data_IF_635169811576
#
_entry.id   IF_635169811576
#
_cell.length_a   1.000
_cell.length_b   1.000
_cell.length_c   1.000
_cell.angle_alpha   90.00
_cell.angle_beta   90.00
_cell.angle_gamma   90.00
#
_symmetry.space_group_name_H-M   'P 1'
#
loop_
_entity.id
_entity.type
_entity.pdbx_description
1 polymer ?
#
# COMPACT_ATOMS: atom_id res chain seq x y z
N UNK A 1 -57.97 13.03 38.61
CA UNK A 1 -59.54 12.61 38.56
C UNK A 1 -59.19 12.06 36.94
N UNK A 2 -59.26 10.68 36.84
CA UNK A 2 -59.67 9.97 35.57
C UNK A 2 -60.81 10.38 34.89
N UNK A 3 -60.29 10.10 33.33
CA UNK A 3 -60.96 10.16 32.75
C UNK A 3 -61.29 8.73 31.57
N UNK A 4 -62.82 8.04 31.79
CA UNK A 4 -62.81 6.77 31.83
C UNK A 4 -63.30 6.72 29.80
N UNK A 5 -62.49 5.25 29.84
CA UNK A 5 -62.75 5.25 28.09
C UNK A 5 -64.51 4.46 27.79
N UNK A 6 -65.12 5.19 26.93
CA UNK A 6 -66.31 4.82 26.56
C UNK A 6 -66.45 3.76 25.79
N UNK A 7 -67.52 2.87 25.90
CA UNK A 7 -67.74 1.46 25.72
C UNK A 7 -67.99 0.85 24.74
N UNK A 8 -67.22 -0.31 24.47
CA UNK A 8 -67.50 -1.43 22.63
C UNK A 8 -69.19 -1.52 23.06
N UNK A 9 -69.38 -1.45 21.47
CA UNK A 9 -70.74 -2.65 21.02
C UNK A 9 -71.18 -2.48 19.68
N UNK A 10 -70.87 -3.60 19.26
CA UNK A 10 -71.80 -4.34 18.03
C UNK A 10 -72.10 -3.53 16.64
N UNK A 11 -71.66 -3.61 15.62
CA UNK A 11 -72.37 -3.88 14.58
C UNK A 11 -71.92 -5.42 13.46
N UNK A 12 -72.31 -6.62 14.39
CA UNK A 12 -71.75 -7.38 13.07
C UNK A 12 -72.78 -7.23 11.76
N UNK A 13 -72.29 -6.48 10.63
CA UNK A 13 -72.95 -6.98 9.69
C UNK A 13 -71.47 -7.83 8.33
N UNK A 14 -71.40 -9.13 7.46
CA UNK A 14 -70.61 -8.66 6.40
C UNK A 14 -69.96 -10.17 6.59
N UNK A 15 -70.28 -11.31 7.18
CA UNK A 15 -69.72 -12.65 6.38
C UNK A 15 -70.01 -12.74 4.70
N UNK A 16 -69.05 -12.33 4.19
CA UNK A 16 -68.94 -12.54 2.28
C UNK A 16 -68.67 -14.52 2.54
N UNK A 17 -69.57 -15.37 2.45
CA UNK A 17 -68.96 -16.80 2.26
C UNK A 17 -68.61 -16.69 0.90
N UNK A 18 -67.63 -16.92 0.03
CA UNK A 18 -67.14 -16.53 -1.30
C UNK A 18 -67.48 -18.90 -1.31
N UNK A 19 -68.18 -19.37 -2.43
CA UNK A 19 -68.17 -20.71 -2.35
C UNK A 19 -67.14 -20.50 -3.98
N UNK A 20 -65.89 -21.57 -3.25
CA UNK A 20 -65.31 -21.95 -4.54
C UNK A 20 -65.64 -22.28 -6.09
N UNK A 21 -65.13 -21.95 -7.32
CA UNK A 21 -65.77 -22.84 -8.35
C UNK A 21 -65.60 -24.15 -8.88
N UNK A 22 -66.52 -24.91 -9.16
CA UNK A 22 -66.00 -26.18 -9.69
C UNK A 22 -64.96 -26.18 -10.58
N UNK A 23 -64.69 -27.69 -10.13
CA UNK A 23 -63.41 -28.08 -10.78
C UNK A 23 -63.68 -28.60 -12.03
N UNK A 24 -63.17 -28.04 -13.20
CA UNK A 24 -63.33 -28.70 -14.44
C UNK A 24 -63.38 -29.90 -15.20
N UNK A 25 -64.75 -31.20 -15.66
CA UNK A 25 -65.06 -31.96 -15.28
C UNK A 25 -63.71 -33.01 -15.93
N UNK A 26 -62.58 -32.70 -16.64
CA UNK A 26 -61.82 -33.42 -17.20
C UNK A 26 -60.70 -33.74 -15.70
N UNK A 27 -60.79 -32.77 -15.04
CA UNK A 27 -59.57 -33.24 -13.72
C UNK A 27 -60.63 -34.32 -12.70
N UNK A 28 -61.85 -33.74 -12.77
CA UNK A 28 -62.84 -34.74 -11.50
C UNK A 28 -62.55 -36.54 -11.75
N UNK A 29 -62.87 -36.60 -12.85
CA UNK A 29 -62.60 -38.55 -12.96
C UNK A 29 -61.17 -38.83 -12.78
N UNK A 30 -60.49 -38.06 -12.11
CA UNK A 30 -59.10 -38.91 -11.64
C UNK A 30 -58.52 -38.83 -10.15
N UNK A 31 -59.53 -37.81 -9.75
CA UNK A 31 -60.01 -37.80 -8.17
C UNK A 31 -60.79 -38.38 -6.99
N UNK A 32 -61.68 -39.13 -8.01
CA UNK A 32 -62.76 -39.95 -7.26
C UNK A 32 -63.65 -39.26 -6.87
N UNK A 33 -64.56 -39.88 -6.02
CA UNK A 33 -66.13 -38.56 -6.08
C UNK A 33 -65.73 -37.76 -4.69
N UNK A 34 -65.05 -38.00 -3.70
CA UNK A 34 -64.82 -37.52 -2.74
C UNK A 34 -64.58 -36.15 -2.17
N UNK A 35 -63.88 -35.37 -4.05
CA UNK A 35 -63.21 -34.23 -3.74
C UNK A 35 -64.34 -33.49 -4.24
N UNK A 36 -65.71 -34.00 -4.91
CA UNK A 36 -66.40 -32.80 -5.66
C UNK A 36 -67.11 -31.75 -4.70
N UNK A 37 -67.32 -32.14 -3.42
CA UNK A 37 -68.07 -31.34 -2.55
C UNK A 37 -66.75 -30.54 -1.75
N UNK A 38 -67.10 -29.46 -1.92
CA UNK A 38 -65.59 -28.49 -1.34
C UNK A 38 -65.77 -27.99 0.07
N UNK A 39 -64.84 -28.24 0.72
CA UNK A 39 -64.91 -27.48 2.16
C UNK A 39 -64.67 -26.49 2.25
N UNK A 40 -65.45 -25.39 3.07
CA UNK A 40 -65.41 -24.08 3.34
C UNK A 40 -64.23 -23.31 4.10
N UNK A 41 -63.08 -22.87 3.61
CA UNK A 41 -62.36 -22.73 4.60
C UNK A 41 -62.94 -20.88 4.96
N UNK A 42 -62.66 -20.50 6.40
CA UNK A 42 -62.79 -19.30 6.55
C UNK A 42 -61.74 -18.45 6.68
N UNK A 43 -61.24 -17.49 6.36
CA UNK A 43 -60.01 -16.82 6.30
C UNK A 43 -60.13 -15.61 7.19
N UNK A 44 -59.28 -15.05 7.60
CA UNK A 44 -59.71 -14.02 8.71
C UNK A 44 -59.79 -12.41 7.97
N UNK A 45 -59.78 -11.67 8.61
CA UNK A 45 -59.88 -9.96 8.22
C UNK A 45 -58.96 -9.88 7.56
N UNK A 46 -58.98 -8.73 6.98
CA UNK A 46 -58.06 -7.45 6.25
C UNK A 46 -56.64 -6.92 7.57
N UNK A 47 -57.68 -6.59 8.53
CA UNK A 47 -57.04 -6.28 9.31
C UNK A 47 -56.01 -7.15 10.44
N UNK A 48 -56.26 -8.30 10.87
CA UNK A 48 -55.51 -9.65 11.26
C UNK A 48 -54.23 -9.45 10.44
N UNK A 49 -54.32 -9.64 9.28
CA UNK A 49 -53.15 -9.75 8.14
C UNK A 49 -52.01 -8.64 7.80
N UNK A 50 -52.70 -7.21 8.18
CA UNK A 50 -51.81 -5.89 8.42
C UNK A 50 -51.22 -6.06 9.54
N UNK A 51 -51.61 -6.55 10.81
CA UNK A 51 -50.58 -6.55 11.77
C UNK A 51 -49.55 -7.65 12.16
N UNK A 52 -50.03 -8.74 11.47
CA UNK A 52 -49.17 -9.74 11.35
C UNK A 52 -48.23 -9.55 10.43
N UNK A 53 -48.25 -8.87 9.43
CA UNK A 53 -47.08 -8.23 8.12
C UNK A 53 -46.00 -7.07 8.60
N UNK A 54 -46.84 -6.29 9.99
CA UNK A 54 -45.92 -5.19 9.95
C UNK A 54 -44.39 -5.27 11.07
N UNK A 55 -44.28 -6.55 11.34
CA UNK A 55 -42.86 -6.66 12.10
C UNK A 55 -41.94 -7.56 11.53
N UNK A 56 -42.30 -7.65 10.14
CA UNK A 56 -40.62 -8.69 9.66
C UNK A 56 -40.13 -7.22 8.31
N UNK A 57 -39.18 -6.78 8.79
CA UNK A 57 -38.64 -5.75 7.82
C UNK A 57 -37.37 -7.41 6.91
N UNK A 58 -38.00 -7.36 6.08
CA UNK A 58 -36.75 -8.67 5.40
C UNK A 58 -36.25 -7.42 4.24
N UNK A 59 -34.78 -7.41 4.19
CA UNK A 59 -33.97 -6.47 3.44
C UNK A 59 -34.07 -6.92 1.87
N UNK A 60 -34.75 -6.49 0.95
CA UNK A 60 -34.02 -7.05 -0.45
C UNK A 60 -32.56 -6.71 -0.58
N UNK A 61 -31.73 -7.50 -0.70
CA UNK A 61 -30.42 -7.15 -1.64
C UNK A 61 -30.69 -7.81 -3.34
N UNK A 62 -30.39 -7.20 -4.17
CA UNK A 62 -30.42 -7.23 -5.31
C UNK A 62 -29.23 -8.29 -6.45
N UNK A 63 -29.73 -9.63 -6.51
CA UNK A 63 -29.20 -9.97 -7.60
C UNK A 63 -27.65 -9.63 -8.21
N UNK A 64 -26.78 -10.57 -7.58
CA UNK A 64 -25.52 -10.34 -7.54
C UNK A 64 -25.25 -12.31 -8.24
N UNK A 65 -23.99 -11.65 -9.26
CA UNK A 65 -24.33 -12.97 -10.08
C UNK A 65 -23.60 -14.34 -9.51
N UNK A 66 -24.01 -15.30 -10.04
CA UNK A 66 -23.51 -16.53 -9.73
C UNK A 66 -21.84 -16.81 -9.97
N UNK A 67 -21.57 -16.72 -8.32
CA UNK A 67 -20.01 -17.35 -8.11
C UNK A 67 -20.45 -18.77 -7.31
N UNK A 68 -20.23 -20.22 -8.00
CA UNK A 68 -20.82 -21.32 -7.06
C UNK A 68 -19.73 -21.48 -5.70
N UNK A 69 -20.43 -21.62 -4.68
CA UNK A 69 -20.32 -21.79 -3.36
C UNK A 69 -20.73 -23.03 -3.45
N UNK A 70 -19.09 -24.17 -3.20
CA UNK A 70 -19.10 -25.39 -3.14
C UNK A 70 -19.97 -25.85 -1.63
N UNK A 71 -20.83 -26.78 -2.00
CA UNK A 71 -21.23 -27.25 -0.62
C UNK A 71 -20.21 -28.01 -0.16
N UNK A 72 -19.78 -28.59 1.20
CA UNK A 72 -19.28 -29.75 1.45
C UNK A 72 -20.40 -31.15 1.53
N UNK A 73 -19.80 -31.81 1.13
CA UNK A 73 -20.10 -33.40 0.84
C UNK A 73 -21.11 -33.65 2.16
N UNK A 74 -22.26 -34.06 1.93
CA UNK A 74 -23.47 -34.81 3.23
C UNK A 74 -22.86 -36.14 3.61
N UNK A 75 -23.16 -36.94 5.01
CA UNK A 75 -23.02 -37.94 5.43
C UNK A 75 -23.18 -39.01 4.39
N UNK A 76 -24.48 -39.22 3.87
CA UNK A 76 -25.20 -39.86 2.87
C UNK A 76 -24.56 -40.10 1.37
N UNK A 77 -23.64 -38.63 1.21
CA UNK A 77 -22.68 -38.96 -0.27
C UNK A 77 -21.83 -39.48 -0.14
N UNK A 78 -21.24 -38.76 1.06
CA UNK A 78 -19.95 -39.78 1.54
C UNK A 78 -20.17 -41.33 2.11
N UNK A 79 -21.38 -41.92 1.98
CA UNK A 79 -21.59 -43.42 2.16
C UNK A 79 -21.96 -43.76 0.47
N UNK A 80 -22.30 -43.12 -0.21
CA UNK A 80 -22.64 -43.53 -1.66
C UNK A 80 -21.11 -43.42 -2.00
N UNK A 81 -20.32 -42.56 -1.93
CA UNK A 81 -18.46 -42.78 -2.29
C UNK A 81 -17.82 -43.97 -2.08
N UNK A 82 -18.32 -44.59 -0.93
CA UNK A 82 -17.54 -45.39 0.04
C UNK A 82 -18.19 -46.59 -0.78
N UNK A 83 -19.45 -46.75 -1.03
CA UNK A 83 -19.92 -47.98 -1.47
C UNK A 83 -19.67 -48.02 -3.25
N UNK A 84 -19.52 -47.16 -3.92
CA UNK A 84 -18.36 -47.27 -5.25
C UNK A 84 -17.53 -47.08 -5.40
N UNK A 85 -16.20 -47.09 -4.15
CA UNK A 85 -15.07 -47.26 -4.10
C UNK A 85 -14.89 -48.86 -4.16
N UNK A 86 -15.58 -49.56 -3.12
CA UNK A 86 -15.71 -50.82 -2.47
C UNK A 86 -16.35 -52.09 -4.31
N UNK A 87 -17.01 -51.40 -4.86
CA UNK A 87 -17.62 -51.87 -5.45
C UNK A 87 -16.76 -51.49 -7.06
N UNK A 88 -15.90 -50.83 -7.14
CA UNK A 88 -14.67 -50.15 -8.23
C UNK A 88 -13.69 -51.17 -7.74
N UNK A 89 -13.27 -51.44 -6.39
CA UNK A 89 -12.51 -52.29 -6.51
C UNK A 89 -12.74 -53.88 -6.57
N UNK A 90 -13.76 -54.44 -6.32
CA UNK A 90 -14.07 -55.91 -6.53
C UNK A 90 -14.34 -55.62 -7.88
N UNK A 91 -14.50 -54.98 -9.36
CA UNK A 91 -14.27 -54.80 -10.29
C UNK A 91 -12.96 -55.09 -10.77
N UNK A 92 -12.03 -54.69 -10.33
CA UNK A 92 -10.42 -54.55 -10.46
C UNK A 92 -10.33 -53.66 -11.08
N UNK A 93 -11.09 -51.74 -11.43
CA UNK A 93 -10.81 -50.72 -11.82
C UNK A 93 -10.07 -49.90 -11.32
N UNK A 94 -8.86 -50.13 -10.96
CA UNK A 94 -8.03 -49.27 -10.34
C UNK A 94 -7.83 -47.90 -10.17
N UNK A 95 -7.87 -47.42 -11.42
CA UNK A 95 -8.06 -45.97 -11.89
C UNK A 95 -9.05 -44.89 -11.90
N UNK A 96 -10.49 -45.92 -11.69
CA UNK A 96 -11.97 -45.52 -11.31
C UNK A 96 -11.86 -45.72 -9.64
N UNK A 97 -10.98 -46.26 -8.84
CA UNK A 97 -10.64 -46.62 -7.24
C UNK A 97 -9.76 -45.11 -6.94
N UNK A 98 -8.84 -44.62 -7.56
CA UNK A 98 -7.77 -43.41 -7.48
C UNK A 98 -8.60 -42.26 -7.37
N UNK A 99 -9.38 -42.16 -8.28
CA UNK A 99 -10.35 -41.18 -8.89
C UNK A 99 -11.81 -40.89 -7.63
N UNK A 100 -12.04 -41.77 -7.55
CA UNK A 100 -12.74 -42.02 -6.24
C UNK A 100 -12.29 -41.40 -5.23
N UNK A 101 -11.43 -42.05 -4.51
CA UNK A 101 -10.58 -41.91 -3.41
C UNK A 101 -10.21 -40.79 -3.08
N UNK A 102 -9.84 -39.86 -4.21
CA UNK A 102 -9.24 -38.57 -4.36
C UNK A 102 -10.40 -37.30 -4.24
N UNK A 103 -11.79 -37.60 -4.79
CA UNK A 103 -12.94 -37.30 -4.41
C UNK A 103 -13.57 -37.06 -3.55
N UNK A 104 -13.36 -38.32 -2.24
CA UNK A 104 -13.43 -38.65 -0.87
C UNK A 104 -12.84 -37.59 0.28
N UNK A 105 -11.50 -37.57 -0.59
CA UNK A 105 -10.58 -36.87 0.45
C UNK A 105 -10.92 -35.48 -0.05
N UNK A 106 -11.20 -35.27 -0.95
CA UNK A 106 -11.73 -33.36 -1.15
C UNK A 106 -12.82 -32.86 -0.74
N UNK A 107 -13.31 -33.76 -0.28
CA UNK A 107 -14.82 -32.93 0.38
C UNK A 107 -16.26 -32.12 0.09
N UNK A 108 -16.00 -31.94 -1.51
CA UNK A 108 -16.42 -31.05 -1.83
C UNK A 108 -17.05 -32.19 -3.39
N UNK A 109 -18.64 -31.37 -3.50
CA UNK A 109 -18.80 -31.79 -4.59
C UNK A 109 -18.63 -30.91 -5.84
N UNK A 110 -18.35 -31.57 -7.15
CA UNK A 110 -18.09 -31.17 -8.26
C UNK A 110 -16.97 -30.03 -8.74
N UNK A 111 -15.51 -30.70 -8.41
CA UNK A 111 -14.55 -30.51 -8.90
C UNK A 111 -13.89 -31.53 -10.40
N UNK A 112 -14.56 -30.09 -10.96
CA UNK A 112 -14.19 -30.39 -13.05
C UNK A 112 -12.34 -29.72 -12.44
N UNK A 113 -11.40 -30.45 -13.20
CA UNK A 113 -10.08 -30.46 -13.48
C UNK A 113 -9.35 -28.98 -13.71
N UNK A 114 -9.15 -28.46 -12.81
CA UNK A 114 -8.40 -27.13 -12.30
C UNK A 114 -7.05 -27.58 -11.55
N UNK A 115 -5.74 -27.30 -11.67
CA UNK A 115 -4.85 -27.42 -10.49
C UNK A 115 -5.35 -26.52 -9.33
N UNK A 116 -5.29 -26.25 -8.53
CA UNK A 116 -5.18 -25.59 -7.24
C UNK A 116 -4.64 -23.75 -7.69
N UNK A 117 -5.59 -23.39 -7.50
CA UNK A 117 -5.09 -21.82 -7.94
C UNK A 117 -4.07 -21.35 -6.31
N UNK A 118 -3.09 -20.88 -6.03
CA UNK A 118 -2.67 -20.54 -5.49
C UNK A 118 -3.75 -19.76 -4.31
N UNK A 119 -3.59 -19.44 -3.04
CA UNK A 119 -4.65 -18.95 -2.07
C UNK A 119 -4.81 -17.62 -2.60
N UNK A 120 -6.16 -16.99 -2.77
CA UNK A 120 -5.91 -15.38 -3.38
C UNK A 120 -5.27 -14.61 -2.19
N UNK A 121 -4.75 -14.05 -1.94
CA UNK A 121 -4.31 -13.08 -0.91
C UNK A 121 -5.42 -12.12 -1.26
N UNK A 122 -6.11 -11.52 -0.14
CA UNK A 122 -6.51 -10.42 -0.13
C UNK A 122 -5.87 -8.93 -0.17
N UNK A 123 -5.86 -8.13 -1.19
CA UNK A 123 -4.80 -7.25 -1.12
C UNK A 123 -5.36 -5.92 -0.76
N UNK A 124 -5.51 -5.35 0.20
CA UNK A 124 -5.81 -3.60 -0.22
C UNK A 124 -4.99 -2.44 -0.90
N UNK A 125 -6.07 -2.18 -1.87
CA UNK A 125 -5.28 -1.30 -2.51
C UNK A 125 -4.55 -0.27 -2.14
N UNK A 126 -3.17 0.41 -1.98
CA UNK A 126 -2.75 1.67 -1.58
C UNK A 126 -2.35 2.20 -3.12
N UNK A 127 -2.57 3.30 -2.44
CA UNK A 127 -1.88 4.85 -3.07
C UNK A 127 -0.83 5.41 -2.49
N UNK A 128 0.19 6.09 -2.86
CA UNK A 128 1.20 7.14 -2.43
C UNK A 128 0.49 8.61 -3.11
N UNK A 129 0.66 9.48 -1.87
CA UNK A 129 0.76 10.68 -1.88
C UNK A 129 2.23 11.20 -1.93
N UNK A 130 2.58 12.40 -2.65
CA UNK A 130 3.36 13.68 -2.98
C UNK A 130 4.60 13.64 -1.79
N UNK A 131 4.17 13.53 -0.59
CA UNK A 131 4.65 13.80 0.83
C UNK A 131 5.23 12.04 1.41
N UNK A 132 4.99 10.88 0.59
CA UNK A 132 5.27 9.67 1.01
C UNK A 132 4.38 8.99 1.61
N UNK A 133 3.15 9.46 2.27
CA UNK A 133 1.94 8.62 3.05
C UNK A 133 1.63 7.78 2.09
N UNK A 134 1.14 6.40 2.77
CA UNK A 134 0.39 5.65 1.73
C UNK A 134 -1.26 5.94 2.59
N UNK A 135 -2.05 5.93 1.32
CA UNK A 135 -3.27 5.95 1.65
C UNK A 135 -3.93 4.90 1.19
N UNK A 136 -5.32 4.36 2.13
CA UNK A 136 -6.33 3.45 1.00
C UNK A 136 -6.71 3.50 -0.33
N UNK A 137 -6.47 3.39 -1.58
CA UNK A 137 -7.47 3.44 -2.66
C UNK A 137 -8.87 3.74 -2.46
N UNK A 138 -9.54 4.78 -2.05
CA UNK A 138 -11.00 4.89 -1.51
C UNK A 138 -12.09 4.60 -2.89
N UNK A 139 -12.51 3.36 -2.67
CA UNK A 139 -13.52 2.91 -3.93
C UNK A 139 -15.19 3.57 -3.33
N UNK A 140 -15.20 4.37 -2.30
CA UNK A 140 -16.41 4.66 -2.00
C UNK A 140 -17.29 5.28 -3.27
N UNK A 141 -18.46 4.53 -3.70
CA UNK A 141 -19.45 5.50 -4.73
C UNK A 141 -19.89 6.95 -3.63
N UNK A 142 -19.46 7.92 -3.80
CA UNK A 142 -19.74 9.12 -3.49
C UNK A 142 -21.35 9.38 -4.41
N UNK A 143 -21.90 9.94 -3.15
CA UNK A 143 -23.84 9.75 -3.80
C UNK A 143 -23.55 10.98 -4.39
N UNK A 144 -23.19 10.85 -5.89
CA UNK A 144 -23.21 11.76 -6.96
C UNK A 144 -24.06 12.65 -7.23
N UNK A 145 -24.68 13.11 -6.41
CA UNK A 145 -25.80 13.79 -6.63
C UNK A 145 -25.60 15.36 -7.44
N UNK A 146 -25.25 14.98 -8.37
CA UNK A 146 -24.57 16.26 -9.52
C UNK A 146 -26.04 17.00 -9.76
N UNK A 147 -25.52 18.25 -10.36
CA UNK A 147 -26.55 19.66 -11.02
C UNK A 147 -26.53 19.25 -12.49
N UNK A 148 -28.05 18.79 -12.96
CA UNK A 148 -27.96 18.40 -14.10
C UNK A 148 -27.23 19.47 -15.53
N UNK A 149 -26.62 19.16 -16.56
CA UNK A 149 -26.21 20.03 -17.30
C UNK A 149 -24.66 20.56 -17.43
N UNK A 150 -24.11 20.45 -16.40
CA UNK A 150 -23.10 21.43 -15.85
C UNK A 150 -21.84 20.71 -16.18
N UNK A 151 -20.71 21.70 -16.59
CA UNK A 151 -19.84 21.57 -17.22
C UNK A 151 -19.08 20.58 -16.12
N UNK A 152 -17.48 19.33 -16.75
CA UNK A 152 -16.87 18.38 -15.76
C UNK A 152 -16.24 19.36 -14.38
N UNK A 153 -15.94 20.39 -14.82
CA UNK A 153 -14.85 21.20 -13.90
C UNK A 153 -16.02 21.63 -13.02
N UNK A 154 -17.20 22.11 -13.05
CA UNK A 154 -18.50 22.74 -12.34
C UNK A 154 -18.88 21.38 -12.07
N UNK A 155 -19.40 20.32 -12.20
CA UNK A 155 -19.56 18.74 -11.18
C UNK A 155 -18.12 19.06 -9.95
N UNK A 156 -17.20 18.96 -10.40
CA UNK A 156 -16.28 18.64 -9.34
C UNK A 156 -16.25 19.39 -8.04
N UNK A 157 -16.39 21.05 -8.63
CA UNK A 157 -15.92 21.95 -7.86
C UNK A 157 -17.79 22.48 -7.42
N UNK A 158 -18.26 22.13 -7.99
CA UNK A 158 -19.80 22.44 -7.72
C UNK A 158 -20.85 21.15 -6.55
N UNK A 159 -20.07 20.19 -6.53
CA UNK A 159 -20.63 19.24 -6.07
C UNK A 159 -20.95 19.11 -4.81
N UNK A 160 -22.74 19.20 -3.89
CA UNK A 160 -22.91 19.29 -2.74
C UNK A 160 -22.78 18.03 -2.03
N UNK A 161 -21.74 18.41 -0.94
CA UNK A 161 -20.89 17.50 -0.02
C UNK A 161 -20.79 18.02 1.29
N UNK A 162 -20.93 17.37 2.37
CA UNK A 162 -20.74 17.46 3.65
C UNK A 162 -19.74 17.98 3.95
N UNK A 163 -19.40 19.13 4.77
CA UNK A 163 -18.15 19.46 5.59
C UNK A 163 -17.26 18.18 5.30
N UNK A 164 -17.37 17.16 6.17
CA UNK A 164 -16.71 16.01 6.86
C UNK A 164 -16.26 15.29 5.66
N UNK A 165 -17.18 15.65 4.33
CA UNK A 165 -16.63 14.61 2.73
C UNK A 165 -15.95 15.20 2.33
N UNK A 166 -15.82 16.90 2.23
CA UNK A 166 -15.05 17.90 1.44
C UNK A 166 -13.86 17.93 2.45
N UNK A 167 -13.45 18.05 3.92
CA UNK A 167 -11.92 17.85 4.52
C UNK A 167 -11.19 16.33 3.97
N UNK A 168 -12.16 15.22 3.73
CA UNK A 168 -11.68 13.95 3.54
C UNK A 168 -10.66 14.07 1.98
N UNK A 169 -12.01 14.70 1.45
CA UNK A 169 -11.45 14.82 0.10
C UNK A 169 -9.91 15.46 -0.64
N UNK A 170 -10.01 16.59 0.85
CA UNK A 170 -8.98 17.72 0.57
C UNK A 170 -7.61 16.96 1.25
N UNK A 171 -7.86 15.78 2.09
CA UNK A 171 -6.80 14.91 2.83
C UNK A 171 -6.06 14.26 2.11
N UNK A 172 -6.97 13.44 1.00
CA UNK A 172 -6.71 12.47 0.44
C UNK A 172 -6.13 12.56 -0.98
N UNK A 173 -6.97 14.28 -1.47
CA UNK A 173 -6.55 14.32 -2.74
C UNK A 173 -5.19 15.00 -2.88
N UNK A 174 -4.74 14.87 -3.97
CA UNK A 174 -3.35 15.01 -4.51
C UNK A 174 -3.47 16.30 -5.28
N UNK A 175 -2.46 17.54 -5.42
CA UNK A 175 -2.36 18.92 -6.43
C UNK A 175 -2.26 17.53 -7.94
N UNK A 176 -1.66 16.92 -7.82
CA UNK A 176 -1.30 15.96 -9.25
C UNK A 176 -2.98 15.52 -9.78
N UNK A 177 -3.70 15.07 -9.23
CA UNK A 177 -5.20 14.76 -9.41
C UNK A 177 -5.43 15.76 -10.12
N UNK A 178 -5.91 17.23 -9.37
CA UNK A 178 -6.08 18.15 -10.11
C UNK A 178 -5.74 18.62 -11.44
N UNK A 179 -4.13 18.86 -11.26
CA UNK A 179 -3.49 18.67 -12.51
C UNK A 179 -4.20 18.26 -14.09
N UNK A 180 -3.88 16.57 -13.56
CA UNK A 180 -5.15 15.65 -14.44
C UNK A 180 -6.27 15.83 -14.93
N UNK A 181 -6.85 16.38 -13.70
CA UNK A 181 -8.37 17.12 -14.21
C UNK A 181 -8.13 18.08 -15.75
N UNK A 182 -7.17 19.26 -15.07
CA UNK A 182 -6.99 20.11 -16.34
C UNK A 182 -6.71 19.46 -17.25
N UNK A 183 -5.05 18.50 -17.35
CA UNK A 183 -4.60 18.28 -18.63
C UNK A 183 -5.90 17.39 -19.33
N UNK A 184 -6.51 16.55 -18.72
CA UNK A 184 -7.78 16.14 -19.79
C UNK A 184 -8.71 16.78 -19.67
N UNK A 185 -8.90 17.48 -19.43
CA UNK A 185 -9.77 19.41 -20.15
C UNK A 185 -8.97 19.61 -21.35
N UNK A 186 -7.91 20.19 -21.29
CA UNK A 186 -7.00 20.95 -21.82
C UNK A 186 -6.71 20.43 -23.44
N UNK A 187 -6.40 18.71 -23.65
CA UNK A 187 -6.50 17.96 -24.47
C UNK A 187 -7.95 17.72 -25.78
N UNK A 188 -8.65 17.73 -24.58
CA UNK A 188 -10.42 17.17 -25.16
C UNK A 188 -10.41 19.32 -26.02
N UNK A 189 -10.27 20.45 -25.31
CA UNK A 189 -9.87 22.01 -25.74
C UNK A 189 -9.52 21.88 -27.26
N UNK A 190 -8.41 21.96 -27.04
CA UNK A 190 -7.00 21.35 -28.07
C UNK A 190 -7.76 21.06 -29.22
N UNK A 191 -8.14 19.63 -29.35
CA UNK A 191 -9.09 19.25 -30.47
C UNK A 191 -10.40 20.48 -31.01
N UNK A 192 -11.04 21.48 -30.37
CA UNK A 192 -11.91 22.54 -30.89
C UNK A 192 -11.14 23.52 -31.37
N UNK A 193 -11.86 23.84 -32.56
CA UNK A 193 -11.00 25.19 -33.55
C UNK A 193 -11.30 26.14 -32.68
N UNK A 194 -10.57 27.01 -32.33
CA UNK A 194 -10.32 28.42 -31.11
C UNK A 194 -11.35 29.42 -32.22
N UNK A 195 -12.10 30.43 -31.39
CA UNK A 195 -12.47 31.17 -32.48
C UNK A 195 -11.74 32.58 -31.48
N UNK A 196 -10.78 33.40 -32.26
CA UNK A 196 -10.20 34.50 -31.17
C UNK A 196 -10.79 35.00 -30.05
N UNK A 197 -11.86 34.95 -29.93
CA UNK A 197 -13.04 35.48 -28.71
C UNK A 197 -12.91 34.74 -27.37
N UNK A 198 -12.80 33.25 -27.66
CA UNK A 198 -12.52 32.30 -26.89
C UNK A 198 -11.41 31.86 -25.69
N UNK A 199 -11.57 31.96 -24.12
CA UNK A 199 -10.44 31.50 -23.76
C UNK A 199 -10.48 29.74 -23.54
N UNK A 200 -9.26 29.53 -23.46
CA UNK A 200 -9.00 27.84 -23.41
C UNK A 200 -9.95 27.49 -22.01
N UNK A 201 -10.02 28.46 -20.87
CA UNK A 201 -11.25 28.33 -19.82
C UNK A 201 -12.70 28.31 -20.20
N UNK A 202 -12.75 29.09 -20.74
CA UNK A 202 -14.39 29.16 -21.61
C UNK A 202 -14.32 28.33 -22.45
N UNK A 203 -14.20 27.39 -22.90
CA UNK A 203 -13.76 26.20 -23.99
C UNK A 203 -13.69 25.34 -22.83
N UNK A 204 -13.22 24.82 -21.92
CA UNK A 204 -13.19 23.97 -20.96
C UNK A 204 -14.61 23.61 -20.09
N UNK A 205 -15.18 24.84 -19.60
CA UNK A 205 -16.30 25.01 -19.33
C UNK A 205 -17.55 24.57 -20.35
N UNK A 206 -17.52 24.97 -21.58
CA UNK A 206 -18.53 24.60 -22.42
C UNK A 206 -18.80 22.93 -22.80
N UNK A 207 -17.70 21.64 -21.61
CA UNK A 207 -17.52 20.35 -22.77
C UNK A 207 -18.84 20.26 -21.43
N UNK A 208 -19.81 19.67 -21.61
CA UNK A 208 -20.68 18.82 -20.73
C UNK A 208 -20.21 17.41 -20.34
N UNK A 209 -20.25 17.04 -19.27
CA UNK A 209 -19.46 15.32 -19.18
C UNK A 209 -20.83 14.55 -19.59
N UNK A 210 -20.51 13.43 -20.61
CA UNK A 210 -21.67 12.46 -20.34
C UNK A 210 -21.69 11.53 -19.76
N UNK A 211 -22.52 10.75 -18.91
CA UNK A 211 -22.64 9.36 -18.14
C UNK A 211 -22.10 8.25 -18.46
N UNK A 212 -22.11 7.95 -19.79
CA UNK A 212 -20.59 7.30 -20.48
C UNK A 212 -19.66 7.27 -19.80
N UNK A 213 -19.05 8.41 -20.10
CA UNK A 213 -17.79 9.30 -19.79
C UNK A 213 -17.20 8.78 -18.49
N UNK A 214 -18.43 9.04 -17.55
CA UNK A 214 -18.12 8.80 -16.14
C UNK A 214 -17.80 7.61 -15.65
N UNK A 215 -18.47 6.30 -16.22
CA UNK A 215 -18.26 5.00 -15.98
C UNK A 215 -16.63 4.86 -16.59
N UNK A 216 -16.65 4.89 -17.63
CA UNK A 216 -15.49 4.64 -18.20
C UNK A 216 -14.33 5.41 -17.39
N UNK A 217 -14.13 6.46 -16.38
CA UNK A 217 -13.49 7.15 -16.33
C UNK A 217 -13.00 6.82 -14.40
N UNK A 218 -14.31 5.79 -13.97
CA UNK A 218 -14.47 5.43 -12.72
C UNK A 218 -13.46 4.08 -13.28
N UNK A 219 -13.65 2.94 -14.34
CA UNK A 219 -12.93 1.86 -14.44
C UNK A 219 -11.41 2.67 -14.89
N UNK A 220 -11.32 3.47 -15.04
CA UNK A 220 -9.73 4.11 -14.97
C UNK A 220 -8.99 4.84 -14.21
N UNK A 221 -9.78 5.18 -12.80
CA UNK A 221 -8.97 5.03 -12.11
C UNK A 221 -9.02 4.12 -10.94
N UNK A 222 -9.42 3.01 -11.37
CA UNK A 222 -9.64 1.80 -10.53
C UNK A 222 -7.82 1.04 -11.56
N UNK A 223 -8.29 0.84 -13.05
CA UNK A 223 -7.12 0.51 -13.32
C UNK A 223 -5.81 0.94 -13.32
N UNK A 224 -5.83 2.30 -12.76
CA UNK A 224 -4.69 2.98 -12.24
C UNK A 224 -4.26 2.50 -11.15
N UNK A 225 -5.13 2.68 -9.75
CA UNK A 225 -4.63 2.08 -8.87
C UNK A 225 -4.20 0.45 -8.56
N UNK A 226 -4.59 -0.12 -9.73
CA UNK A 226 -4.02 -1.69 -10.06
C UNK A 226 -2.85 -1.73 -10.66
N UNK A 227 -2.77 -0.48 -11.61
CA UNK A 227 -1.37 -0.10 -11.44
C UNK A 227 0.19 0.48 -10.86
N UNK A 228 -0.49 1.71 -10.06
CA UNK A 228 -0.19 1.83 -8.94
C UNK A 228 0.55 0.76 -7.66
N UNK A 229 -0.60 0.54 -7.67
CA UNK A 229 -0.06 -0.74 -6.41
C UNK A 229 0.79 -2.12 -6.72
N UNK A 230 0.87 -2.57 -8.01
CA UNK A 230 1.61 -2.99 -9.00
C UNK A 230 3.22 -2.78 -9.04
N UNK A 231 3.13 -1.31 -8.70
CA UNK A 231 4.60 -0.61 -9.22
C UNK A 231 5.28 -0.65 -8.19
N UNK A 232 3.92 -0.25 -6.81
CA UNK A 232 5.06 -0.46 -5.29
C UNK A 232 5.22 -1.45 -5.15
N UNK A 233 4.29 -2.74 -5.35
CA UNK A 233 4.68 -4.24 -4.95
C UNK A 233 5.93 -4.83 -5.83
N UNK A 234 5.99 -4.19 -7.01
CA UNK A 234 7.72 -4.34 -7.86
C UNK A 234 8.62 -3.74 -7.32
N UNK A 235 8.82 -2.86 -7.04
CA UNK A 235 9.94 -1.60 -6.39
C UNK A 235 9.86 -2.16 -4.67
N UNK A 236 9.57 -2.96 -4.34
CA UNK A 236 9.76 -4.19 -2.99
C UNK A 236 10.67 -5.41 -3.37
N UNK A 237 9.87 -6.16 -4.57
CA UNK A 237 10.67 -7.33 -4.86
C UNK A 237 11.94 -6.74 -5.76
N UNK A 238 12.16 -6.35 -6.40
CA UNK A 238 13.02 -5.72 -7.19
C UNK A 238 13.97 -4.77 -6.60
N UNK A 239 13.82 -4.17 -5.26
CA UNK A 239 14.80 -3.74 -4.82
C UNK A 239 16.19 -4.54 -4.55
N UNK A 240 17.41 -3.48 -4.86
CA UNK A 240 18.37 -4.23 -4.35
C UNK A 240 18.58 -4.07 -2.56
N UNK A 241 18.17 -3.49 -1.91
CA UNK A 241 18.74 -2.78 -0.40
C UNK A 241 17.39 -3.32 0.58
N UNK A 242 16.30 -3.59 -0.44
CA UNK A 242 15.04 -4.35 0.81
C UNK A 242 15.21 -5.44 1.43
N UNK A 243 15.78 -5.86 2.54
CA UNK A 243 16.01 -7.05 3.29
C UNK A 243 15.70 -8.67 2.91
N UNK A 244 14.30 -8.31 2.55
CA UNK A 244 13.30 -9.27 1.99
C UNK A 244 13.75 -9.75 0.85
N UNK A 245 13.66 -8.84 -0.34
CA UNK A 245 14.48 -8.87 -1.66
C UNK A 245 15.19 -10.10 -1.85
N UNK A 246 14.96 -10.45 -2.58
CA UNK A 246 15.99 -11.81 -3.04
C UNK A 246 17.23 -11.13 -4.16
N UNK A 247 16.93 -9.75 -4.53
CA UNK A 247 18.36 -8.95 -5.16
C UNK A 247 19.31 -8.18 -4.17
N UNK A 248 18.78 -8.15 -2.89
CA UNK A 248 19.79 -7.76 -1.76
C UNK A 248 21.05 -8.89 -1.72
N UNK A 249 22.48 -8.49 -1.87
CA UNK A 249 24.22 -8.70 -1.61
C UNK A 249 24.02 -8.81 -0.07
N UNK A 250 23.01 -9.92 0.48
CA UNK A 250 23.53 -10.46 1.63
C UNK A 250 24.51 -10.57 2.30
N UNK A 251 25.72 -10.90 1.82
CA UNK A 251 27.41 -10.96 2.21
C UNK A 251 27.42 -9.93 2.36
N UNK A 252 26.84 -8.63 1.98
CA UNK A 252 27.80 -7.13 2.72
C UNK A 252 27.69 -6.76 3.83
N UNK A 253 26.45 -7.31 4.36
CA UNK A 253 25.63 -6.72 5.87
C UNK A 253 26.21 -6.94 6.84
N UNK A 254 26.86 -6.47 7.07
CA UNK A 254 27.91 -5.86 8.36
C UNK A 254 27.35 -6.31 9.68
N UNK A 255 26.39 -5.50 10.49
CA UNK A 255 25.25 -5.13 11.61
C UNK A 255 23.93 -5.19 10.91
N UNK A 256 23.21 -5.45 11.85
CA UNK A 256 21.25 -5.32 11.81
C UNK A 256 21.01 -4.89 13.21
N UNK A 257 20.73 -3.60 13.16
CA UNK A 257 19.78 -2.71 14.34
C UNK A 257 18.41 -3.03 14.50
N UNK A 258 16.89 -2.29 14.79
CA UNK A 258 16.33 -2.81 15.14
C UNK A 258 15.40 -2.18 13.77
N UNK A 259 15.41 -1.44 13.04
CA UNK A 259 15.00 -0.80 12.42
C UNK A 259 16.06 -0.11 10.84
N UNK A 260 17.23 -0.55 11.47
CA UNK A 260 18.21 -0.42 10.28
C UNK A 260 18.96 -1.21 10.22
N UNK A 261 19.87 -1.50 9.44
CA UNK A 261 21.57 -2.16 9.20
C UNK A 261 22.76 -1.10 8.68
N UNK A 262 23.91 -1.94 8.86
CA UNK A 262 24.88 -0.89 8.25
C UNK A 262 25.40 -2.27 7.43
N UNK A 263 25.98 -2.04 5.53
CA UNK A 263 26.01 -2.75 5.01
C UNK A 263 27.66 -2.05 4.31
N UNK A 264 28.24 -2.79 3.37
CA UNK A 264 29.45 -2.17 2.80
C UNK A 264 28.53 -2.10 1.38
N UNK A 265 29.32 -1.18 0.39
CA UNK A 265 28.94 -0.97 -0.98
C UNK A 265 28.98 -2.16 -1.98
N UNK A 266 28.50 -2.57 -2.90
CA UNK A 266 28.37 -3.12 -3.60
C UNK A 266 29.49 -3.01 -4.86
N UNK A 267 30.00 -1.77 -5.25
CA UNK A 267 30.89 -1.48 -6.14
C UNK A 267 32.77 -1.14 -5.34
N UNK A 268 33.31 -1.09 -6.29
CA UNK A 268 34.55 -0.43 -6.01
C UNK A 268 34.69 0.26 -4.79
N UNK A 269 33.97 1.16 -4.47
CA UNK A 269 33.71 2.33 -3.31
C UNK A 269 34.58 3.60 -3.78
N UNK A 270 34.46 4.54 -3.04
CA UNK A 270 35.88 5.54 -3.06
C UNK A 270 36.23 5.53 -1.98
N UNK A 271 36.79 4.73 -1.47
CA UNK A 271 37.66 3.62 -0.37
C UNK A 271 37.44 2.73 0.23
N UNK A 272 38.12 1.86 0.63
CA UNK A 272 37.78 0.80 1.07
C UNK A 272 37.10 0.40 2.26
N UNK A 273 36.46 1.34 3.25
CA UNK A 273 36.17 1.46 4.59
C UNK A 273 34.71 1.99 3.91
N UNK A 274 34.62 2.30 2.71
CA UNK A 274 33.00 2.66 2.34
C UNK A 274 31.56 2.33 2.62
N UNK A 275 31.03 2.40 3.46
CA UNK A 275 30.07 2.06 4.01
C UNK A 275 28.39 2.82 4.02
N UNK A 276 27.25 2.21 3.75
CA UNK A 276 26.00 2.57 3.73
C UNK A 276 25.14 1.99 5.39
N UNK A 277 24.45 3.02 5.55
CA UNK A 277 23.49 2.93 6.24
C UNK A 277 22.23 3.01 5.51
N UNK A 278 21.02 2.08 5.66
CA UNK A 278 19.91 1.88 5.43
C UNK A 278 18.90 1.23 6.14
N UNK A 279 17.82 2.26 6.41
CA UNK A 279 16.40 1.29 6.80
C UNK A 279 15.97 0.40 6.27
N UNK A 280 15.71 -0.86 6.95
CA UNK A 280 14.75 -1.71 6.85
C UNK A 280 13.45 -1.57 5.98
N UNK A 281 12.61 -0.39 6.33
CA UNK A 281 11.47 0.17 5.59
C UNK A 281 11.77 0.70 4.19
N UNK A 282 10.82 0.40 2.96
CA UNK A 282 11.49 1.21 1.89
C UNK A 282 10.89 2.64 1.87
N UNK A 283 11.85 3.99 2.12
CA UNK A 283 11.72 4.78 2.21
C UNK A 283 12.31 5.97 1.01
N UNK A 284 11.67 6.73 0.67
CA UNK A 284 12.45 7.64 -0.55
C UNK A 284 13.33 8.27 -0.12
N UNK A 285 13.41 8.79 1.25
CA UNK A 285 13.85 10.18 2.08
C UNK A 285 14.18 10.01 3.21
N UNK A 286 15.08 10.35 3.96
CA UNK A 286 15.31 10.58 4.87
C UNK A 286 14.44 11.52 5.77
N UNK A 287 13.70 12.15 5.25
CA UNK A 287 12.58 13.20 5.67
C UNK A 287 11.53 12.79 6.12
N UNK A 288 11.00 11.70 5.19
CA UNK A 288 9.79 10.79 5.82
C UNK A 288 10.36 9.58 6.44
N UNK A 289 11.18 9.60 7.08
CA UNK A 289 10.78 8.07 8.24
C UNK A 289 10.95 9.02 9.70
N UNK A 290 10.32 8.00 10.34
CA UNK A 290 9.75 8.22 11.87
C UNK A 290 10.82 8.24 12.67
N UNK A 291 10.71 8.66 13.43
CA UNK A 291 11.69 9.48 14.45
C UNK A 291 12.52 8.84 15.21
N UNK A 292 12.04 7.26 15.23
CA UNK A 292 12.97 6.05 16.06
C UNK A 292 13.83 5.70 14.91
N UNK A 293 13.71 5.73 13.85
CA UNK A 293 14.13 4.97 12.66
C UNK A 293 15.67 5.91 12.62
N UNK A 294 15.01 7.45 12.46
CA UNK A 294 16.27 8.71 12.03
C UNK A 294 16.89 8.52 13.55
N UNK A 295 16.77 8.56 14.55
CA UNK A 295 17.91 8.32 15.80
C UNK A 295 18.79 7.20 15.98
N UNK A 296 18.14 6.39 15.46
CA UNK A 296 18.47 4.75 15.55
C UNK A 296 20.19 4.94 13.98
N UNK A 297 19.52 5.82 13.11
CA UNK A 297 20.56 6.42 12.06
C UNK A 297 21.68 7.50 12.43
N UNK A 298 21.15 8.08 13.68
CA UNK A 298 22.37 8.97 14.20
C UNK A 298 23.35 8.20 15.04
N UNK A 299 22.69 7.35 15.63
CA UNK A 299 23.60 6.13 16.83
C UNK A 299 24.66 5.51 15.45
N UNK A 300 24.29 4.99 14.58
CA UNK A 300 25.21 4.46 13.37
C UNK A 300 26.10 5.41 13.35
N UNK A 301 25.66 6.81 13.01
CA UNK A 301 26.30 7.93 12.12
C UNK A 301 27.76 8.16 13.63
N UNK A 302 26.97 8.12 14.84
CA UNK A 302 28.27 8.37 16.07
C UNK A 302 28.63 7.59 16.36
N UNK A 303 29.13 5.71 16.32
CA UNK A 303 30.07 4.81 16.11
C UNK A 303 30.58 4.58 15.18
N UNK A 304 30.13 5.13 13.92
CA UNK A 304 31.14 5.08 12.88
C UNK A 304 32.42 6.68 12.82
N UNK A 305 31.91 8.07 13.39
CA UNK A 305 32.88 8.90 13.83
C UNK A 305 33.37 8.46 14.62
N UNK A 306 33.30 7.75 15.84
CA UNK A 306 34.20 7.14 17.15
C UNK A 306 34.86 6.48 16.62
N UNK A 307 34.65 5.28 15.98
CA UNK A 307 35.30 4.18 14.65
C UNK A 307 36.68 4.90 14.02
N UNK A 308 36.50 6.31 12.83
CA UNK A 308 37.29 6.65 12.43
C UNK A 308 38.15 7.43 13.13
N UNK A 309 37.59 8.50 13.94
CA UNK A 309 38.57 8.91 14.74
C UNK A 309 39.87 8.24 15.77
N UNK A 310 39.43 7.27 16.01
CA UNK A 310 40.31 6.15 16.45
C UNK A 310 41.51 5.63 15.37
N UNK A 311 41.62 5.54 14.23
CA UNK A 311 42.28 5.81 13.03
C UNK A 311 42.98 7.27 12.33
N UNK A 312 42.50 8.65 13.04
CA UNK A 312 42.96 9.81 12.85
C UNK A 312 42.53 10.39 11.41
N UNK A 313 41.20 9.28 10.91
CA UNK A 313 40.14 9.99 9.82
C UNK A 313 39.26 10.44 10.23
N UNK A 314 38.95 11.69 9.31
CA UNK A 314 37.43 12.49 9.25
C UNK A 314 36.78 11.37 8.33
N UNK A 315 34.95 12.26 8.86
CA UNK A 315 34.09 11.20 7.49
C UNK A 315 32.99 12.31 6.83
N UNK A 316 33.01 11.85 5.94
CA UNK A 316 31.54 12.62 5.45
C UNK A 316 30.54 11.60 5.38
N UNK A 317 29.01 11.79 5.98
CA UNK A 317 27.99 11.63 5.91
C UNK A 317 26.97 11.95 4.56
N UNK A 318 26.83 11.67 3.41
CA UNK A 318 25.44 12.52 2.36
C UNK A 318 24.66 11.56 1.81
N UNK A 319 23.43 12.09 1.22
CA UNK A 319 22.48 11.54 1.16
C UNK A 319 21.88 12.40 -0.16
N UNK A 320 21.35 11.41 -1.21
CA UNK A 320 20.93 12.11 -2.40
C UNK A 320 19.43 11.29 -2.59
N UNK A 321 18.95 11.94 -1.94
CA UNK A 321 17.14 11.77 -2.33
C UNK A 321 16.88 12.68 -3.74
N UNK A 322 17.17 11.71 -5.48
CA UNK A 322 16.61 12.02 -6.52
C UNK A 322 15.26 11.34 -6.60
N UNK A 323 14.64 11.33 -7.34
CA UNK A 323 13.32 11.20 -8.09
C UNK A 323 12.40 10.57 -6.91
N UNK A 324 12.09 11.92 -6.00
CA UNK A 324 11.12 10.98 -4.33
C UNK A 324 9.70 10.08 -5.52
N UNK A 325 9.44 10.72 -6.31
CA UNK A 325 7.99 9.98 -6.60
C UNK A 325 8.37 8.85 -7.66
N UNK A 326 9.57 8.45 -7.89
CA UNK A 326 10.12 7.07 -8.26
C UNK A 326 10.14 5.82 -7.38
N UNK A 327 10.31 6.38 -5.90
CA UNK A 327 10.17 5.81 -4.49
C UNK A 327 11.56 4.67 -4.91
N UNK A 328 12.44 5.52 -4.94
CA UNK A 328 13.93 4.61 -5.24
C UNK A 328 14.16 4.51 -3.05
N UNK A 329 14.87 3.36 -2.83
CA UNK A 329 15.40 3.31 -1.17
C UNK A 329 15.79 4.05 -0.97
N UNK A 330 16.02 4.78 0.30
CA UNK A 330 16.88 6.06 0.67
C UNK A 330 18.41 4.62 1.21
N UNK A 331 19.33 5.27 1.02
CA UNK A 331 20.62 4.85 1.82
C UNK A 331 21.27 5.97 2.26
N UNK A 332 21.95 6.07 3.40
CA UNK A 332 23.23 7.46 3.73
C UNK A 332 24.67 6.57 3.44
N UNK A 333 25.26 7.19 1.89
CA UNK A 333 26.80 6.67 2.34
C UNK A 333 27.46 7.55 3.00
N UNK A 334 28.77 6.59 3.58
CA UNK A 334 29.77 7.09 4.66
C UNK A 334 30.71 6.81 3.98
N UNK A 335 31.59 7.78 3.84
CA UNK A 335 33.21 8.03 3.33
C UNK A 335 33.82 8.40 4.11
N UNK A 336 34.84 7.41 4.62
CA UNK A 336 36.17 7.86 5.92
C UNK A 336 37.00 8.88 4.65
N UNK A 337 37.84 9.39 5.41
CA UNK A 337 38.49 10.83 4.69
C UNK A 337 40.05 10.76 5.45
N UNK A 338 41.09 11.30 4.77
CA UNK A 338 42.38 11.68 5.61
C UNK A 338 41.59 12.92 6.53
N UNK A 339 42.07 13.01 7.99
CA UNK A 339 42.07 14.18 8.30
C UNK A 339 42.49 15.76 7.91
N UNK A 340 43.41 16.26 6.98
CA UNK A 340 43.78 17.11 6.26
C UNK A 340 42.83 17.59 5.49
N UNK A 341 41.86 16.27 4.24
CA UNK A 341 40.93 16.50 3.53
C UNK A 341 40.00 16.69 4.04
N UNK A 342 39.42 15.97 4.90
CA UNK A 342 38.19 16.34 5.98
C UNK A 342 37.43 17.48 6.43
N UNK A 343 38.57 18.59 6.99
CA UNK A 343 38.87 19.93 7.69
C UNK A 343 38.54 20.46 6.12
N UNK A 344 38.97 20.35 4.74
CA UNK A 344 38.56 20.90 3.65
C UNK A 344 37.36 20.59 2.75
N UNK A 345 36.99 19.36 2.87
CA UNK A 345 35.05 19.01 2.99
C UNK A 345 34.36 19.90 2.63
N UNK A 346 33.81 20.96 4.05
CA UNK A 346 32.63 21.81 3.82
C UNK A 346 33.33 23.02 3.07
N UNK A 347 34.44 23.23 2.67
CA UNK A 347 34.49 24.21 0.98
C UNK A 347 34.24 23.85 0.10
N UNK A 348 35.03 22.67 -0.03
CA UNK A 348 34.07 22.06 -1.55
C UNK A 348 33.28 21.88 -1.71
N UNK A 349 32.35 21.90 -0.85
CA UNK A 349 30.71 21.24 -0.93
C UNK A 349 30.30 22.41 -1.10
N UNK A 350 30.68 23.62 -0.34
CA UNK A 350 30.19 24.73 -0.48
C UNK A 350 30.32 25.32 -1.80
N UNK A 351 31.43 25.47 -2.37
CA UNK A 351 32.03 26.01 -3.89
C UNK A 351 31.07 25.29 -4.53
N UNK A 352 30.99 24.05 -4.69
CA UNK A 352 30.44 23.33 -5.38
C UNK A 352 28.98 23.38 -5.50
N UNK A 353 27.76 23.34 -4.46
CA UNK A 353 26.83 23.20 -4.47
C UNK A 353 26.46 24.93 -4.97
N UNK A 354 27.35 26.32 -4.62
CA UNK A 354 26.90 27.35 -5.36
C UNK A 354 27.27 27.65 -6.84
N UNK A 355 27.92 27.09 -6.97
CA UNK A 355 28.09 26.61 -9.09
C UNK A 355 27.42 26.00 -9.54
N UNK A 356 26.67 25.12 -8.88
CA UNK A 356 25.73 23.46 -9.63
C UNK A 356 24.40 24.30 -9.74
N UNK A 357 23.49 24.15 -10.72
CA UNK A 357 22.73 23.97 -11.18
C UNK A 357 22.70 25.66 -12.01
N UNK A 358 21.22 26.30 -12.58
CA UNK A 358 21.49 27.43 -13.14
C UNK A 358 21.11 28.63 -11.81
N UNK A 359 21.78 29.98 -12.35
CA UNK A 359 21.65 30.94 -11.58
C UNK A 359 20.30 31.51 -11.28
N UNK A 360 19.29 31.08 -11.61
CA UNK A 360 17.71 31.53 -11.59
C UNK A 360 17.13 30.71 -10.68
N UNK A 361 17.67 30.02 -9.78
CA UNK A 361 16.87 28.61 -9.04
C UNK A 361 15.40 29.50 -8.16
N UNK A 362 14.38 29.20 -7.75
CA UNK A 362 13.36 29.95 -6.89
C UNK A 362 13.76 29.60 -5.30
N UNK A 363 14.51 28.54 -5.30
CA UNK A 363 14.82 27.86 -4.04
C UNK A 363 16.20 28.04 -3.57
N UNK A 364 16.58 28.49 -2.47
CA UNK A 364 18.39 29.08 -1.74
C UNK A 364 19.36 27.63 -2.29
N UNK A 365 20.53 27.98 -3.01
CA UNK A 365 21.31 26.84 -3.41
C UNK A 365 21.98 26.14 -2.37
N UNK A 366 22.21 26.72 -0.96
CA UNK A 366 23.14 26.44 -0.11
C UNK A 366 22.15 26.68 1.49
N UNK A 367 21.36 25.92 1.69
CA UNK A 367 21.02 25.79 3.29
C UNK A 367 22.33 25.06 4.02
N UNK A 368 22.57 25.63 5.05
CA UNK A 368 22.64 25.14 6.21
C UNK A 368 22.05 24.08 6.69
N UNK A 369 22.48 23.25 7.37
CA UNK A 369 21.94 21.71 7.81
C UNK A 369 21.92 22.11 9.51
N UNK A 370 21.20 22.48 10.55
CA UNK A 370 20.98 22.53 11.80
C UNK A 370 19.89 20.90 11.71
N UNK A 371 18.79 21.12 11.03
CA UNK A 371 17.48 19.75 11.04
C UNK A 371 17.47 20.19 9.72
N UNK A 372 17.80 18.92 9.00
CA UNK A 372 17.16 18.68 7.86
C UNK A 372 15.44 18.49 7.69
N UNK A 373 15.24 17.97 8.42
CA UNK A 373 13.62 17.33 8.54
C UNK A 373 12.95 18.71 8.99
N UNK A 374 13.17 19.79 9.43
CA UNK A 374 12.57 20.95 9.76
C UNK A 374 13.07 22.16 8.61
N UNK A 375 13.75 21.99 7.37
CA UNK A 375 14.60 23.19 6.92
C UNK A 375 13.85 22.63 5.35
N UNK A 376 13.53 21.59 4.81
CA UNK A 376 13.31 20.98 3.87
C UNK A 376 11.68 19.88 3.89
N UNK A 377 10.78 20.43 3.13
CA UNK A 377 9.32 19.94 3.02
C UNK A 377 9.69 18.60 2.84
N UNK A 378 8.59 17.52 2.81
CA UNK A 378 8.52 16.47 2.55
C UNK A 378 7.92 16.70 0.71
N UNK A 379 8.52 15.44 -0.09
CA UNK A 379 8.32 15.51 -1.36
C UNK A 379 9.13 16.18 -2.11
N UNK A 380 10.01 16.76 -2.44
CA UNK A 380 11.31 17.42 -2.57
C UNK A 380 12.49 16.55 -3.10
N UNK A 381 12.74 16.54 -4.32
CA UNK A 381 14.30 15.91 -4.11
C UNK A 381 15.34 16.72 -3.74
N UNK A 382 16.10 16.39 -3.01
CA UNK A 382 17.65 17.37 -2.35
C UNK A 382 18.56 16.05 -2.34
N UNK A 383 19.69 16.99 -1.88
CA UNK A 383 20.47 16.78 -2.03
C UNK A 383 21.18 17.33 -0.21
N UNK A 384 21.58 16.16 0.46
CA UNK A 384 22.22 16.69 1.95
C UNK A 384 23.63 16.46 2.54
N UNK A 385 24.40 16.72 3.02
CA UNK A 385 26.13 16.09 2.96
C UNK A 385 26.06 16.75 5.00
N UNK A 386 26.23 15.85 5.77
CA UNK A 386 27.04 15.86 6.62
C UNK A 386 28.29 15.45 6.83
N UNK A 387 28.93 16.45 7.77
CA UNK A 387 30.26 16.17 8.25
C UNK A 387 31.06 15.72 9.55
N UNK A 388 31.05 14.64 9.71
CA UNK A 388 30.97 14.09 11.34
C UNK A 388 30.01 14.18 12.17
N UNK A 389 29.73 15.01 13.19
CA UNK A 389 28.95 15.00 13.74
C UNK A 389 28.61 16.96 13.79
N UNK A 390 29.08 17.32 12.88
CA UNK A 390 28.97 19.04 12.73
C UNK A 390 27.80 19.29 11.61
N UNK A 391 27.79 20.09 11.58
CA UNK A 391 26.36 20.79 11.01
C UNK A 391 26.81 20.46 9.67
N UNK A 392 26.04 19.82 8.66
CA UNK A 392 26.22 20.10 7.59
C UNK A 392 25.31 20.82 6.37
N UNK A 393 25.11 20.12 5.11
CA UNK A 393 24.65 21.49 3.83
C UNK A 393 23.92 20.57 3.64
N UNK A 394 22.55 21.23 2.54
CA UNK A 394 21.74 20.52 2.34
C UNK A 394 21.61 21.56 0.82
N UNK A 395 20.91 21.08 -0.14
CA UNK A 395 20.50 21.76 -1.56
C UNK A 395 19.15 21.08 -2.17
N UNK A 396 18.03 22.00 -2.46
CA UNK A 396 16.69 21.20 -3.18
C UNK A 396 17.21 21.46 -4.50
N UNK A 397 16.83 19.68 -5.30
CA UNK A 397 17.19 19.55 -6.14
C UNK A 397 15.80 20.08 -7.23
N UNK A 398 15.82 21.45 -7.96
CA UNK A 398 14.44 21.49 -8.83
C UNK A 398 14.37 20.75 -10.12
N UNK A 399 15.86 20.70 -10.85
CA UNK A 399 16.39 20.39 -12.37
C UNK A 399 16.94 18.98 -12.05
N UNK A 400 15.92 17.59 -11.95
CA UNK A 400 16.78 16.11 -12.31
C UNK A 400 17.74 16.28 -13.38
N UNK A 401 17.70 16.98 -14.47
CA UNK A 401 18.61 16.48 -15.86
C UNK A 401 19.50 17.43 -15.63
N UNK A 402 19.81 18.92 -14.78
CA UNK A 402 21.04 19.43 -14.65
C UNK A 402 21.81 19.12 -13.38
N UNK A 403 21.24 18.47 -11.99
CA UNK A 403 22.25 18.57 -11.56
C UNK A 403 22.18 16.55 -11.81
N UNK A 404 24.07 16.36 -11.39
CA UNK A 404 23.91 14.92 -11.79
C UNK A 404 23.95 14.05 -10.50
N UNK A 405 24.03 12.62 -10.88
CA UNK A 405 23.46 12.06 -10.06
C UNK A 405 24.99 11.07 -9.48
N UNK A 406 25.92 11.80 -9.49
CA UNK A 406 27.01 11.39 -9.00
C UNK A 406 27.72 12.93 -8.06
N UNK A 407 26.96 13.91 -8.01
CA UNK A 407 27.39 14.83 -7.82
C UNK A 407 28.35 15.04 -6.61
N UNK A 408 28.00 14.00 -5.25
CA UNK A 408 29.06 13.55 -4.11
C UNK A 408 29.99 13.11 -4.13
N UNK A 409 30.01 12.16 -5.11
CA UNK A 409 30.99 10.85 -5.55
C UNK A 409 31.76 11.80 -6.51
N UNK A 410 31.50 12.74 -7.13
CA UNK A 410 32.28 13.25 -7.98
C UNK A 410 33.16 14.23 -7.29
N UNK A 411 32.82 15.22 -6.31
CA UNK A 411 33.10 16.16 -5.21
C UNK A 411 34.39 15.22 -4.57
N UNK A 412 33.82 14.27 -4.06
CA UNK A 412 34.71 13.17 -3.15
C UNK A 412 36.06 12.76 -3.84
N UNK A 413 35.45 11.91 -4.81
CA UNK A 413 36.54 11.50 -5.79
C UNK A 413 38.26 12.67 -6.13
N UNK A 414 36.95 13.79 -6.65
CA UNK A 414 38.13 15.08 -7.13
C UNK A 414 39.08 15.40 -5.90
N UNK A 415 38.48 15.33 -4.53
CA UNK A 415 39.17 15.55 -2.86
C UNK A 415 40.25 14.10 -3.15
N UNK A 416 40.19 13.65 -3.16
CA UNK A 416 41.16 12.02 -2.97
C UNK A 416 41.68 11.87 -4.34
N UNK A 417 41.79 12.56 -5.01
CA UNK A 417 42.41 12.25 -6.49
C UNK A 417 42.19 11.18 -7.44
N UNK A 418 40.54 10.52 -7.11
CA UNK A 418 40.31 9.15 -7.94
C UNK A 418 40.04 9.08 -8.93
N UNK A 419 40.48 8.38 -9.94
CA UNK A 419 40.24 8.19 -11.34
C UNK A 419 38.75 8.21 -11.68
N UNK A 420 38.32 9.13 -12.62
CA UNK A 420 37.07 8.90 -13.17
C UNK A 420 35.83 7.55 -13.14
N UNK A 421 37.14 6.50 -13.29
CA UNK A 421 36.02 5.31 -13.57
C UNK A 421 35.52 5.10 -12.36
N UNK A 422 35.77 5.05 -11.24
CA UNK A 422 35.17 4.72 -9.73
C UNK A 422 34.08 5.44 -9.42
N UNK A 423 33.74 6.75 -10.03
CA UNK A 423 32.27 7.61 -9.66
C UNK A 423 31.26 7.35 -10.76
N UNK A 424 31.93 7.91 -11.96
CA UNK A 424 31.20 8.08 -13.29
C UNK A 424 30.23 6.60 -13.96
N UNK A 425 31.36 5.55 -13.86
CA UNK A 425 30.00 4.43 -13.85
C UNK A 425 30.67 3.27 -12.51
N UNK A 426 30.01 3.40 -11.93
CA UNK A 426 29.61 2.50 -10.91
C UNK A 426 29.92 1.33 -11.30
N UNK A 427 31.06 0.12 -11.25
CA UNK A 427 31.14 -1.19 -11.57
C UNK A 427 30.79 -1.95 -10.68
N UNK A 428 29.88 -2.77 -10.47
CA UNK A 428 29.79 -3.79 -9.38
C UNK A 428 31.04 -4.77 -9.15
N UNK A 429 31.35 -4.70 -8.27
CA UNK A 429 32.60 -6.03 -7.57
C UNK A 429 32.24 -7.35 -7.65
N UNK A 430 33.59 -8.16 -7.78
CA UNK A 430 33.52 -9.12 -7.90
C UNK A 430 33.15 -9.85 -6.18
N UNK A 431 32.04 -10.64 -5.83
CA UNK A 431 31.53 -11.13 -5.25
C UNK A 431 32.97 -11.47 -4.02
N UNK A 432 34.00 -11.97 -4.50
CA UNK A 432 34.74 -12.33 -3.25
C UNK A 432 35.66 -11.13 -2.78
N UNK A 433 35.67 -9.97 -3.02
CA UNK A 433 36.08 -8.82 -3.48
C UNK A 433 35.26 -7.85 -2.04
N UNK A 434 33.91 -8.02 -2.35
CA UNK A 434 32.98 -7.82 -1.35
C UNK A 434 33.17 -8.33 0.19
N UNK A 435 33.37 -9.70 -0.25
CA UNK A 435 33.20 -10.28 1.07
C UNK A 435 34.29 -10.21 1.80
N UNK A 436 35.44 -9.94 1.81
CA UNK A 436 36.83 -9.52 2.21
C UNK A 436 36.76 -8.65 2.53
N UNK A 437 36.19 -7.25 1.82
CA UNK A 437 35.81 -5.68 2.59
C UNK A 437 34.87 -6.09 4.06
N UNK A 438 33.14 -6.79 3.40
CA UNK A 438 32.58 -6.94 4.62
C UNK A 438 33.57 -7.58 5.52
N UNK A 439 34.48 -8.62 5.67
CA UNK A 439 35.03 -9.49 6.62
C UNK A 439 35.58 -8.38 7.31
N UNK A 440 36.66 -7.56 6.69
CA UNK A 440 37.60 -6.93 7.52
C UNK A 440 37.01 -5.27 8.33
N UNK A 441 35.64 -5.08 7.46
CA UNK A 441 35.01 -4.01 8.36
C UNK A 441 34.35 -4.36 9.66
N UNK A 442 33.91 -5.44 9.41
CA UNK A 442 32.90 -6.17 10.22
C UNK A 442 34.09 -6.36 11.86
N UNK A 443 35.42 -6.93 11.20
CA UNK A 443 36.69 -6.79 12.67
C UNK A 443 36.21 -5.47 12.81
N UNK A 444 37.10 -4.29 12.52
CA UNK A 444 37.00 -3.06 12.59
C UNK A 444 35.80 -2.65 13.59
N UNK A 445 34.82 -2.57 13.21
CA UNK A 445 33.23 -2.47 13.46
C UNK A 445 33.03 -3.09 15.33
N UNK A 446 33.79 -3.87 15.23
CA UNK A 446 33.14 -5.07 16.53
C UNK A 446 33.15 -4.02 17.74
N UNK A 447 34.56 -3.34 17.81
CA UNK A 447 34.57 -2.89 19.33
C UNK A 447 33.68 -1.53 19.35
N UNK A 448 33.14 -0.99 18.52
CA UNK A 448 32.22 -0.16 18.27
C UNK A 448 30.41 -0.66 18.06
N UNK A 449 30.35 -2.32 18.22
CA UNK A 449 29.08 -2.26 17.70
C UNK A 449 27.97 -2.32 19.00
N UNK A 450 27.54 -1.32 18.81
CA UNK A 450 26.36 -1.35 20.06
C UNK A 450 25.01 -2.39 19.71
N UNK A 451 24.92 -2.61 18.73
CA UNK A 451 23.66 -3.86 18.29
C UNK A 451 23.69 -5.07 19.24
N UNK A 452 25.06 -5.20 19.04
CA UNK A 452 25.52 -6.31 20.11
C UNK A 452 25.35 -6.59 21.53
N UNK A 453 25.33 -5.44 22.13
CA UNK A 453 24.81 -4.93 23.62
C UNK A 453 23.63 -4.70 23.63
N UNK A 454 22.15 -4.46 22.46
CA UNK A 454 21.32 -4.71 22.48
C UNK A 454 20.42 -6.18 22.74
N UNK A 455 21.18 -7.03 21.78
CA UNK A 455 21.10 -8.52 21.38
C UNK A 455 21.61 -9.11 23.01
N UNK A 456 22.45 -8.96 23.60
CA UNK A 456 23.37 -9.24 25.21
C UNK A 456 22.01 -9.05 26.33
N UNK A 457 21.51 -8.02 26.04
CA UNK A 457 20.27 -7.74 27.60
C UNK A 457 18.99 -8.12 26.98
N UNK A 458 18.47 -8.74 25.54
CA UNK A 458 17.44 -9.56 25.54
C UNK A 458 17.15 -10.86 25.78
N UNK A 459 18.85 -10.93 25.96
CA UNK A 459 18.97 -12.91 26.77
C UNK A 459 17.42 -13.30 27.62
N UNK A 460 17.74 -14.18 28.03
CA UNK A 460 16.16 -15.16 28.36
C UNK A 460 16.24 -14.73 29.58
N UNK A 461 14.45 -13.55 29.73
CA UNK A 461 13.95 -13.63 30.84
C UNK A 461 12.99 -14.61 31.52
N UNK A 462 14.01 -15.58 32.10
CA UNK A 462 13.29 -17.06 32.91
C UNK A 462 12.36 -16.31 33.62
N UNK A 463 10.91 -16.66 33.47
CA UNK A 463 10.30 -16.05 34.35
C UNK A 463 10.63 -17.07 35.88
N UNK A 464 10.76 -16.68 36.76
CA UNK A 464 10.86 -16.58 37.74
C UNK A 464 9.86 -16.23 38.66
N UNK A 465 8.45 -17.01 38.33
CA UNK A 465 7.85 -16.77 38.87
C UNK A 465 7.69 -16.51 40.52
N UNK A 466 8.07 -15.49 41.22
CA UNK A 466 7.81 -14.99 42.82
C UNK A 466 6.47 -15.94 43.17
N UNK A 467 7.10 -16.90 43.86
CA UNK A 467 6.12 -17.41 44.48
C UNK A 467 5.99 -16.61 46.22
N UNK A 468 5.13 -16.28 46.08
CA UNK A 468 4.61 -15.26 47.54
C UNK A 468 4.30 -16.35 48.52
N UNK A 469 5.52 -16.63 49.26
CA UNK A 469 5.21 -17.61 50.53
C UNK A 469 4.42 -16.32 51.26
N UNK A 470 2.99 -16.93 51.85
CA UNK A 470 2.16 -16.57 52.95
C UNK A 470 3.18 -17.50 54.31
N UNK A 471 3.85 -16.13 55.19
CA UNK A 471 3.92 -16.60 56.56
C UNK A 471 3.26 -15.46 57.33
N UNK A 472 2.02 -16.76 57.98
CA UNK A 472 1.69 -16.01 58.99
C UNK A 472 2.93 -15.47 60.63
N UNK A 473 2.94 -14.36 60.83
CA UNK A 473 2.37 -14.22 62.43
C UNK A 473 1.59 -12.86 63.04
#
# INVERSE_FOLDING_TARGET
MFRRPDDDDDDYSGRKVVKPKAIPEKYAKKLGAEFATGKTFVTGSDKSQKDFNESQQVRNDVMESSGGRLAPLTEDEKNKLSAKILKAELKGDMDLVKKLKRKLESGVSGVDDEPPKSRSKEVTMMRRDREGNILPASSKKSDDRHAEGSSRMRREYEKRQDLDSMVREEKTGTAGDQLRLFEKQLIKSSKIRRHDDESVDDIAEMQKGRKKTDEKDRRNKEKEAIKEHKRIERSFDDCSRCIDSSRLAKHNIIAVGINTYLAVVEWDGLDDEHVIIVPTQHCSSSIQLDENVWDEMRLWRKGLVALWKEQEKDCVFFEMARHVDSNPHLYVECVPLEQEIGDMAPIYFKKAINECEGEYMDNKKLIETKNLRRQIPKGFSYFAVDFGLSNGYAHVIESHDHFPATFATEIIAGMLDLPPKKWRKRETDEMSKQKSRAEKFKQLWEPFDWTKRLRSQEGPSTSSGSSTSSRRE
#
